data_IF_440305217144
#
_entry.id   IF_440305217144
#
_cell.length_a   1.000
_cell.length_b   1.000
_cell.length_c   1.000
_cell.angle_alpha   90.00
_cell.angle_beta   90.00
_cell.angle_gamma   90.00
#
_symmetry.space_group_name_H-M   'P 1'
#
loop_
_entity.id
_entity.type
_entity.pdbx_description
1 polymer ?
#
# COMPACT_ATOMS: atom_id res chain seq x y z
N UNK A 1 8.16 -0.98 -30.61
CA UNK A 1 9.29 -1.20 -29.60
C UNK A 1 10.16 0.08 -28.70
N UNK A 2 9.76 1.57 -29.70
CA UNK A 2 10.40 2.05 -29.00
C UNK A 2 9.20 3.00 -27.80
N UNK A 3 8.25 2.86 -27.99
CA UNK A 3 6.91 2.64 -26.80
C UNK A 3 7.29 1.85 -25.46
N UNK A 4 7.27 0.19 -26.15
CA UNK A 4 7.30 -0.36 -24.93
C UNK A 4 8.83 -0.50 -23.91
N UNK A 5 10.00 0.48 -24.85
CA UNK A 5 10.98 0.37 -24.67
C UNK A 5 10.76 1.38 -23.23
N UNK A 6 9.99 2.73 -23.70
CA UNK A 6 9.98 4.09 -22.46
C UNK A 6 9.11 3.18 -21.58
N UNK A 7 8.39 2.51 -21.73
CA UNK A 7 6.99 1.83 -20.44
C UNK A 7 7.86 1.33 -19.61
N UNK A 8 8.88 0.66 -20.15
CA UNK A 8 9.79 -0.23 -19.47
C UNK A 8 10.39 0.49 -18.57
N UNK A 9 11.31 1.38 -19.33
CA UNK A 9 12.83 2.63 -18.57
C UNK A 9 11.98 2.93 -17.38
N UNK A 10 10.65 3.87 -17.87
CA UNK A 10 9.65 4.49 -16.74
C UNK A 10 9.51 3.97 -15.80
N UNK A 11 8.99 2.59 -15.43
CA UNK A 11 8.52 1.94 -14.85
C UNK A 11 10.06 1.35 -14.28
N UNK A 12 11.13 0.79 -14.67
CA UNK A 12 12.35 1.03 -14.21
C UNK A 12 12.56 1.66 -12.93
N UNK A 13 12.73 2.91 -13.73
CA UNK A 13 12.93 4.47 -12.85
C UNK A 13 12.55 4.25 -11.51
N UNK A 14 10.71 4.14 -12.07
CA UNK A 14 10.01 4.27 -10.17
C UNK A 14 10.37 3.30 -9.55
N UNK A 15 10.62 2.08 -10.24
CA UNK A 15 11.20 0.92 -9.21
C UNK A 15 12.36 1.13 -8.19
N UNK A 16 13.52 1.34 -9.41
CA UNK A 16 14.95 2.09 -8.40
C UNK A 16 14.55 3.20 -7.55
N UNK A 17 13.76 4.33 -7.81
CA UNK A 17 13.44 5.35 -6.77
C UNK A 17 13.10 5.06 -5.41
N UNK A 18 11.91 4.17 -5.59
CA UNK A 18 11.56 3.66 -4.35
C UNK A 18 12.09 2.64 -3.28
N UNK A 19 13.02 1.83 -3.94
CA UNK A 19 13.73 0.53 -3.19
C UNK A 19 15.06 0.78 -3.38
N UNK A 20 15.55 1.58 -4.09
CA UNK A 20 16.94 1.46 -4.09
C UNK A 20 17.49 2.24 -2.70
N UNK A 21 18.60 1.03 -2.34
CA UNK A 21 19.43 1.46 -0.71
C UNK A 21 20.04 2.72 -1.11
N UNK A 22 19.95 3.55 -0.16
CA UNK A 22 21.01 4.86 -0.52
C UNK A 22 20.29 6.39 -0.16
N UNK A 23 20.83 7.25 -0.27
CA UNK A 23 20.45 8.59 -0.31
C UNK A 23 20.28 9.19 -1.10
N UNK A 24 19.43 10.15 -1.57
CA UNK A 24 18.49 10.62 -3.02
C UNK A 24 19.30 10.81 -3.81
N UNK A 25 20.83 11.05 -3.55
CA UNK A 25 21.84 10.95 -5.08
C UNK A 25 22.09 9.91 -5.28
N UNK A 26 21.94 9.18 -4.26
CA UNK A 26 22.19 7.62 -4.40
C UNK A 26 21.33 6.74 -5.64
N UNK A 27 20.29 7.53 -5.33
CA UNK A 27 18.73 7.07 -6.04
C UNK A 27 18.48 7.95 -7.68
N UNK A 28 19.19 8.98 -7.24
CA UNK A 28 18.93 9.48 -8.46
C UNK A 28 20.30 8.94 -9.68
N UNK A 29 21.22 8.86 -9.20
CA UNK A 29 22.52 7.88 -9.87
C UNK A 29 22.04 6.76 -10.51
N UNK A 30 21.55 5.95 -9.48
CA UNK A 30 20.93 4.57 -10.20
C UNK A 30 19.87 5.04 -11.40
N UNK A 31 18.72 5.70 -10.82
CA UNK A 31 17.60 6.06 -12.50
C UNK A 31 18.52 6.83 -13.24
N UNK A 32 20.00 7.51 -13.59
CA UNK A 32 20.50 8.45 -14.60
C UNK A 32 21.40 6.84 -15.48
N UNK A 33 21.58 5.90 -14.45
CA UNK A 33 22.03 4.77 -14.77
C UNK A 33 21.21 3.64 -15.50
N UNK A 34 20.30 3.84 -15.52
CA UNK A 34 18.95 3.03 -16.00
C UNK A 34 18.33 4.20 -17.12
N UNK A 35 18.64 4.94 -17.40
CA UNK A 35 18.18 5.57 -18.77
C UNK A 35 19.15 5.38 -19.52
N UNK A 36 20.40 5.04 -19.61
CA UNK A 36 21.46 4.98 -20.05
C UNK A 36 21.04 3.82 -21.67
N UNK A 37 20.89 2.52 -20.97
CA UNK A 37 20.39 1.24 -21.81
C UNK A 37 19.03 1.45 -22.44
N UNK A 38 18.12 2.04 -22.07
CA UNK A 38 17.09 2.88 -21.83
C UNK A 38 16.43 3.70 -23.42
N UNK A 39 17.29 4.34 -23.71
CA UNK A 39 17.79 5.62 -24.24
C UNK A 39 18.10 4.63 -25.59
N UNK A 40 19.38 4.08 -25.93
CA UNK A 40 20.19 3.63 -26.25
C UNK A 40 18.99 2.29 -27.15
N UNK A 41 18.03 1.44 -26.36
CA UNK A 41 17.28 0.88 -27.40
C UNK A 41 16.01 1.72 -27.67
N UNK A 42 15.48 2.36 -27.54
CA UNK A 42 14.75 3.50 -27.87
C UNK A 42 15.43 3.79 -29.53
N UNK A 43 16.40 4.68 -29.04
CA UNK A 43 17.59 4.69 -30.60
C UNK A 43 17.32 4.01 -31.51
N UNK A 44 17.76 2.73 -31.38
CA UNK A 44 17.79 1.04 -32.01
C UNK A 44 16.67 1.02 -32.74
N UNK A 45 15.08 1.50 -32.13
CA UNK A 45 13.64 1.30 -33.07
C UNK A 45 13.59 2.31 -33.78
N UNK A 46 14.58 3.21 -34.37
CA UNK A 46 14.49 4.07 -35.47
C UNK A 46 15.63 3.81 -36.42
N UNK A 47 16.47 3.41 -36.06
CA UNK A 47 17.30 3.70 -37.41
C UNK A 47 16.80 2.26 -38.27
N UNK A 48 17.90 2.49 -39.44
CA UNK A 48 17.25 1.62 -40.99
C UNK A 48 17.98 0.22 -40.55
N UNK A 49 18.66 -0.09 -39.94
CA UNK A 49 19.65 -1.91 -39.38
C UNK A 49 19.18 -1.73 -38.03
N UNK A 50 17.89 -2.90 -38.14
CA UNK A 50 17.77 -3.74 -36.89
C UNK A 50 18.98 -4.12 -35.62
N UNK A 51 19.28 -3.04 -34.98
CA UNK A 51 20.27 -3.42 -34.03
C UNK A 51 19.80 -4.44 -32.94
N UNK A 52 19.53 -5.62 -33.42
CA UNK A 52 19.44 -6.28 -32.26
C UNK A 52 19.70 -6.39 -30.57
N UNK A 53 21.46 -6.65 -30.57
CA UNK A 53 22.27 -6.31 -29.75
C UNK A 53 21.78 -5.06 -28.87
N UNK A 54 20.81 -4.45 -29.53
CA UNK A 54 20.85 -3.47 -27.93
C UNK A 54 19.58 -3.40 -27.39
N UNK A 55 18.26 -4.48 -28.18
CA UNK A 55 17.25 -4.48 -27.63
C UNK A 55 17.35 -6.24 -26.57
N UNK A 56 18.53 -6.94 -27.05
CA UNK A 56 18.98 -8.30 -26.65
C UNK A 56 19.76 -7.69 -24.91
N UNK A 57 20.73 -6.59 -25.08
CA UNK A 57 21.07 -6.32 -23.70
C UNK A 57 20.47 -5.02 -23.22
N UNK A 58 19.02 -4.92 -23.79
CA UNK A 58 18.07 -3.56 -22.25
C UNK A 58 16.89 -4.82 -21.95
N UNK A 59 17.08 -5.98 -22.80
CA UNK A 59 16.05 -7.23 -22.61
C UNK A 59 16.41 -7.98 -21.23
N UNK A 60 17.90 -8.25 -21.38
CA UNK A 60 18.71 -8.84 -20.11
C UNK A 60 18.67 -8.11 -18.66
N UNK A 61 19.04 -7.10 -19.09
CA UNK A 61 18.62 -6.04 -18.31
C UNK A 61 17.46 -5.32 -17.14
N UNK A 62 16.52 -5.84 -18.07
CA UNK A 62 15.06 -5.75 -17.77
C UNK A 62 14.61 -6.72 -16.73
N UNK A 63 15.20 -8.48 -17.50
CA UNK A 63 14.92 -9.84 -16.67
C UNK A 63 15.70 -9.57 -15.08
N UNK A 64 16.86 -9.04 -15.44
CA UNK A 64 17.34 -8.94 -13.93
C UNK A 64 17.02 -7.92 -13.19
N UNK A 65 16.34 -6.80 -13.43
CA UNK A 65 15.08 -6.09 -12.83
C UNK A 65 13.97 -6.50 -12.08
N UNK A 66 13.55 -7.44 -13.57
CA UNK A 66 12.19 -8.19 -12.68
C UNK A 66 12.84 -8.87 -11.56
N UNK A 67 13.49 -9.83 -11.50
CA UNK A 67 14.09 -10.84 -10.73
C UNK A 67 14.85 -9.97 -9.50
N UNK A 68 15.18 -8.75 -9.08
CA UNK A 68 15.61 -8.03 -8.57
C UNK A 68 13.76 -7.85 -7.60
N UNK A 69 13.66 -7.11 -8.35
CA UNK A 69 12.10 -7.00 -7.89
C UNK A 69 11.08 -7.56 -6.88
N UNK A 70 11.71 -8.93 -7.79
CA UNK A 70 10.43 -9.75 -7.13
C UNK A 70 11.01 -10.36 -6.00
N UNK A 71 12.01 -10.12 -5.59
CA UNK A 71 12.96 -10.49 -4.22
C UNK A 71 12.77 -9.22 -3.15
N UNK A 72 12.53 -8.44 -3.85
CA UNK A 72 11.94 -7.49 -2.52
C UNK A 72 10.53 -7.91 -1.51
N UNK A 73 11.35 -8.18 -0.42
CA UNK A 73 10.05 -8.33 0.51
C UNK A 73 9.76 -6.95 1.03
N UNK A 74 8.34 -6.88 1.17
CA UNK A 74 7.64 -5.80 2.09
C UNK A 74 8.28 -5.76 3.36
N UNK A 75 8.68 -5.02 3.65
CA UNK A 75 9.45 -4.63 5.64
C UNK A 75 8.05 -5.05 5.91
N UNK A 76 7.40 -5.29 6.82
CA UNK A 76 6.31 -5.41 8.27
C UNK A 76 6.77 -4.79 9.44
N UNK A 77 8.12 -4.23 9.27
CA UNK A 77 8.67 -4.21 10.73
C UNK A 77 9.24 -2.70 10.66
N UNK A 78 8.56 -1.82 10.48
CA UNK A 78 8.34 -0.29 11.17
C UNK A 78 7.45 0.21 11.91
N UNK A 79 8.19 0.56 12.79
CA UNK A 79 7.31 1.19 14.22
C UNK A 79 5.91 1.93 14.17
N UNK A 80 4.66 1.13 14.50
CA UNK A 80 3.33 1.85 13.95
C UNK A 80 3.26 2.75 14.81
N UNK A 81 2.28 3.64 14.18
CA UNK A 81 1.77 4.80 14.76
C UNK A 81 1.27 4.08 16.19
N UNK A 82 1.03 5.00 17.21
CA UNK A 82 0.51 4.22 18.68
C UNK A 82 -1.11 4.22 18.30
N UNK A 83 -1.68 4.46 17.59
CA UNK A 83 -2.91 4.46 17.21
C UNK A 83 -3.49 3.37 16.24
N UNK A 84 -2.15 2.51 16.09
CA UNK A 84 -2.38 1.08 15.02
C UNK A 84 -1.63 0.34 15.69
N UNK A 85 -0.67 0.70 16.80
CA UNK A 85 0.32 -0.19 17.73
C UNK A 85 -0.01 -1.57 17.84
N UNK A 86 -1.61 -2.10 18.70
CA UNK A 86 -2.32 -3.15 18.65
C UNK A 86 -3.14 -3.43 17.55
N UNK A 87 -2.63 -4.81 16.70
CA UNK A 87 -3.27 -5.40 15.90
C UNK A 87 -4.57 -5.78 16.36
N UNK A 88 -5.88 -5.35 15.58
CA UNK A 88 -7.04 -5.91 15.98
C UNK A 88 -7.05 -8.03 15.84
N UNK A 89 -7.54 -8.26 16.93
CA UNK A 89 -7.65 -9.87 17.18
C UNK A 89 -9.13 -10.46 17.40
N UNK A 90 -9.75 -10.89 15.99
CA UNK A 90 -11.32 -11.20 16.24
C UNK A 90 -11.01 -12.60 16.44
N UNK A 91 -11.73 -13.29 17.10
CA UNK A 91 -11.82 -14.77 17.51
C UNK A 91 -13.14 -15.07 17.93
N UNK A 92 -13.23 -16.08 16.87
CA UNK A 92 -15.43 -16.31 17.31
C UNK A 92 -14.56 -17.80 17.93
N UNK A 93 -15.65 -17.79 19.36
CA UNK A 93 -16.16 -18.74 19.79
C UNK A 93 -17.22 -19.64 20.22
N UNK A 94 -17.99 -20.04 19.18
CA UNK A 94 -19.35 -20.26 19.27
C UNK A 94 -20.02 -19.41 18.31
N UNK A 95 -21.30 -19.00 19.51
CA UNK A 95 -21.74 -17.74 18.78
C UNK A 95 -21.10 -16.68 19.77
N UNK A 96 -19.92 -16.61 20.03
CA UNK A 96 -19.65 -15.21 20.58
C UNK A 96 -18.48 -14.49 19.98
N UNK A 97 -18.50 -13.61 19.39
CA UNK A 97 -17.38 -12.60 19.10
C UNK A 97 -16.31 -12.05 19.70
N UNK A 98 -15.32 -12.02 20.10
CA UNK A 98 -14.55 -11.77 21.03
C UNK A 98 -13.22 -10.84 20.48
N UNK A 99 -13.00 -9.86 20.67
CA UNK A 99 -12.60 -8.98 19.67
C UNK A 99 -11.07 -8.05 21.14
N UNK A 100 -10.12 -8.28 20.50
CA UNK A 100 -8.91 -8.00 21.62
C UNK A 100 -8.71 -6.53 20.51
N UNK A 101 -8.17 -5.63 21.16
CA UNK A 101 -7.84 -4.21 20.85
C UNK A 101 -8.72 -3.69 20.47
N UNK A 102 -9.56 -3.68 20.61
CA UNK A 102 -10.43 -2.79 20.41
C UNK A 102 -10.36 -1.03 20.80
N UNK A 103 -10.09 0.09 19.68
CA UNK A 103 -9.67 1.45 20.17
C UNK A 103 -10.48 2.15 20.49
N UNK A 104 -10.71 2.23 21.86
CA UNK A 104 -11.56 3.38 22.46
C UNK A 104 -10.68 4.40 22.75
N UNK A 105 -9.92 5.47 22.04
CA UNK A 105 -9.59 6.47 22.53
C UNK A 105 -10.46 7.72 22.60
N UNK A 106 -10.26 8.25 23.97
CA UNK A 106 -10.58 9.68 23.97
C UNK A 106 -10.06 11.16 23.41
N UNK A 107 -10.79 11.32 21.69
CA UNK A 107 -9.93 12.49 21.46
C UNK A 107 -10.38 13.74 22.00
N UNK A 108 -9.33 14.65 22.48
CA UNK A 108 -9.81 16.01 22.80
C UNK A 108 -9.47 16.90 21.28
N UNK A 109 -8.52 16.64 20.74
CA UNK A 109 -7.86 16.68 19.08
C UNK A 109 -7.38 16.12 18.38
N UNK A 110 -7.18 16.48 17.23
CA UNK A 110 -6.28 15.24 16.46
C UNK A 110 -5.12 14.65 16.59
N UNK A 111 -4.07 15.85 17.79
CA UNK A 111 -3.16 15.27 18.22
C UNK A 111 -2.74 15.38 19.95
N UNK A 112 -4.18 14.97 20.19
CA UNK A 112 -4.22 14.96 21.40
C UNK A 112 -5.50 14.28 22.31
N UNK A 113 -5.04 13.01 22.24
CA UNK A 113 -6.19 11.82 22.59
C UNK A 113 -5.26 10.68 23.57
N UNK A 114 -6.27 10.49 24.98
CA UNK A 114 -5.73 9.63 25.45
C UNK A 114 -6.47 8.28 25.07
N UNK A 115 -5.30 7.21 24.74
CA UNK A 115 -4.95 5.84 24.25
C UNK A 115 -5.45 5.04 25.58
N UNK A 116 -6.86 4.31 24.53
CA UNK A 116 -7.41 2.72 25.51
C UNK A 116 -7.82 2.01 24.24
N UNK A 117 -6.83 0.84 24.78
CA UNK A 117 -7.41 -0.66 23.93
C UNK A 117 -8.53 -1.04 24.87
N UNK A 118 -8.92 -2.29 24.86
CA UNK A 118 -10.41 -2.84 25.62
C UNK A 118 -10.75 -3.86 24.59
N UNK A 119 -10.72 -5.15 25.36
CA UNK A 119 -11.19 -6.57 24.72
C UNK A 119 -12.90 -5.99 24.61
N UNK A 120 -13.47 -6.53 23.67
CA UNK A 120 -15.11 -6.10 23.36
C UNK A 120 -15.86 -7.74 23.19
N UNK A 121 -16.91 -8.06 23.71
CA UNK A 121 -17.38 -8.71 23.27
C UNK A 121 -18.97 -9.22 23.06
N UNK A 122 -18.88 -9.48 21.68
CA UNK A 122 -20.30 -9.23 21.44
C UNK A 122 -21.05 -10.58 21.10
N UNK A 123 -22.28 -11.07 21.44
CA UNK A 123 -23.50 -12.15 21.13
C UNK A 123 -23.65 -12.48 19.37
N UNK A 124 -23.18 -13.25 18.67
CA UNK A 124 -23.54 -12.68 17.50
C UNK A 124 -25.32 -13.32 16.73
N UNK A 125 -25.91 -14.38 17.85
CA UNK A 125 -27.23 -14.55 17.92
C UNK A 125 -28.13 -13.06 17.76
N UNK A 126 -27.50 -12.34 18.52
CA UNK A 126 -28.39 -10.94 19.25
C UNK A 126 -27.92 -9.98 17.60
N UNK A 127 -27.39 -10.16 16.50
CA UNK A 127 -27.55 -9.16 15.53
C UNK A 127 -28.78 -9.03 14.68
N UNK A 128 -29.19 -7.73 14.73
CA UNK A 128 -30.25 -7.33 13.97
C UNK A 128 -30.47 -6.76 12.99
N UNK A 129 -29.24 -5.92 12.72
CA UNK A 129 -29.21 -5.17 11.55
C UNK A 129 -27.30 -4.97 10.82
N UNK A 130 -27.53 -5.18 9.49
CA UNK A 130 -26.05 -4.77 8.59
C UNK A 130 -26.06 -3.74 8.06
N UNK A 131 -25.54 -2.59 8.18
CA UNK A 131 -26.00 -1.41 7.59
C UNK A 131 -24.57 -1.32 6.62
N UNK A 132 -24.59 -1.31 5.35
CA UNK A 132 -23.49 -0.57 5.00
C UNK A 132 -23.48 1.48 4.19
N UNK A 133 -21.75 1.59 5.07
CA UNK A 133 -22.66 3.13 5.04
C UNK A 133 -21.08 3.69 4.33
N UNK A 134 -21.03 4.81 3.14
CA UNK A 134 -20.35 5.22 2.16
C UNK A 134 -20.09 6.93 2.75
N UNK A 135 -18.94 6.80 3.12
CA UNK A 135 -18.14 8.38 3.99
C UNK A 135 -17.06 8.53 2.44
N UNK A 136 -18.30 9.91 2.20
CA UNK A 136 -17.46 10.65 1.31
C UNK A 136 -16.19 12.00 1.61
N UNK A 137 -15.76 12.27 2.14
CA UNK A 137 -14.95 13.01 2.83
C UNK A 137 -13.45 13.78 2.04
N UNK A 138 -12.83 12.68 0.90
CA UNK A 138 -12.02 13.42 0.21
C UNK A 138 -12.47 13.38 -1.44
N UNK A 139 -13.14 14.01 -1.59
CA UNK A 139 -14.17 14.10 -2.77
C UNK A 139 -15.19 12.86 -3.34
N UNK A 140 -15.67 13.27 -4.31
CA UNK A 140 -17.10 12.41 -5.14
C UNK A 140 -16.43 11.37 -5.32
N UNK A 141 -15.16 10.54 -5.81
CA UNK A 141 -14.62 9.94 -6.37
C UNK A 141 -13.87 8.58 -5.70
N UNK A 142 -13.83 8.81 -3.81
CA UNK A 142 -13.38 8.12 -3.19
C UNK A 142 -14.09 7.31 -2.02
N UNK A 143 -15.14 6.58 -2.19
CA UNK A 143 -15.60 6.04 -1.16
C UNK A 143 -15.70 5.72 0.19
N UNK A 144 -15.21 6.26 1.47
CA UNK A 144 -14.04 5.25 2.58
C UNK A 144 -16.04 4.13 2.58
N UNK A 145 -15.48 2.83 2.81
CA UNK A 145 -16.96 2.24 2.83
C UNK A 145 -16.66 1.59 3.99
N UNK A 146 -18.05 1.31 5.11
CA UNK A 146 -17.70 1.11 6.49
C UNK A 146 -19.12 0.15 6.48
N UNK A 147 -18.68 -0.90 7.24
CA UNK A 147 -19.66 -1.87 7.59
C UNK A 147 -19.81 -1.83 9.01
N UNK A 148 -21.60 -1.37 9.72
CA UNK A 148 -21.93 -1.75 10.88
C UNK A 148 -22.99 -2.68 11.11
N UNK A 149 -22.43 -3.17 11.82
CA UNK A 149 -23.91 -4.39 13.06
C UNK A 149 -24.21 -4.16 14.33
N UNK A 150 -25.72 -3.62 14.31
CA UNK A 150 -26.30 -3.62 15.21
C UNK A 150 -26.64 -4.65 16.37
N UNK A 151 -26.58 -4.49 17.55
CA UNK A 151 -27.39 -5.69 18.47
C UNK A 151 -28.43 -5.52 19.13
N UNK A 152 -28.92 -6.43 19.50
CA UNK A 152 -30.26 -6.37 20.22
C UNK A 152 -30.59 -5.41 20.72
N UNK A 153 -29.17 -5.08 22.45
CA UNK A 153 -28.84 -4.43 23.10
C UNK A 153 -28.59 -2.96 23.01
N UNK A 154 -28.78 -2.98 21.59
CA UNK A 154 -27.76 -1.63 21.06
C UNK A 154 -26.72 -1.26 20.55
N UNK A 155 -26.24 -1.82 20.96
CA UNK A 155 -24.52 -1.57 20.46
C UNK A 155 -24.53 -1.65 19.23
N UNK A 156 -23.68 -0.88 18.97
CA UNK A 156 -22.80 -1.13 17.27
C UNK A 156 -21.54 -1.16 17.36
N UNK A 157 -21.05 -2.22 16.05
CA UNK A 157 -20.08 -2.79 15.57
C UNK A 157 -19.77 -2.28 14.38
N UNK A 158 -18.84 -1.41 14.47
CA UNK A 158 -18.51 -0.53 12.92
C UNK A 158 -16.85 -1.04 12.52
N UNK A 159 -17.10 -1.98 11.17
CA UNK A 159 -15.66 -1.85 10.42
C UNK A 159 -15.64 -1.37 9.39
N UNK A 160 -13.92 -0.61 9.15
CA UNK A 160 -13.94 0.34 8.12
C UNK A 160 -13.29 -0.66 7.44
N UNK A 161 -13.25 -0.92 6.01
CA UNK A 161 -12.70 -1.42 4.50
C UNK A 161 -11.42 -0.37 4.77
N UNK A 162 -9.86 -0.45 5.65
CA UNK A 162 -9.62 0.28 5.38
C UNK A 162 -7.96 -0.52 4.73
N UNK A 163 -7.03 0.04 3.71
CA UNK A 163 -5.76 -0.65 3.13
C UNK A 163 -5.09 0.24 4.38
N UNK A 164 -4.16 -0.65 5.17
CA UNK A 164 -3.42 0.10 5.77
C UNK A 164 -2.09 0.62 5.68
N UNK A 165 -2.15 1.67 6.34
CA UNK A 165 -0.80 2.86 6.36
C UNK A 165 0.06 3.52 7.09
N UNK A 166 0.66 3.83 6.45
CA UNK A 166 2.30 3.83 7.58
C UNK A 166 1.76 5.18 8.57
N UNK A 167 3.00 5.75 9.82
CA UNK A 167 2.63 7.06 10.07
C UNK A 167 3.25 7.94 9.29
N UNK A 168 2.51 9.24 9.16
CA UNK A 168 2.95 10.29 8.07
C UNK A 168 3.53 10.48 7.31
N UNK A 169 2.76 9.56 5.78
CA UNK A 169 2.83 9.73 4.60
C UNK A 169 2.06 10.31 3.64
N UNK A 170 1.87 11.30 3.15
CA UNK A 170 0.96 11.59 2.64
C UNK A 170 0.16 10.83 1.45
N UNK A 171 -0.59 10.60 1.17
CA UNK A 171 -1.02 9.36 0.26
C UNK A 171 -0.80 9.41 -1.36
N UNK A 172 0.11 8.80 -1.88
CA UNK A 172 0.34 8.86 -2.76
C UNK A 172 0.32 7.14 -3.49
N UNK A 173 -0.67 7.68 -4.57
CA UNK A 173 -1.01 6.52 -5.62
C UNK A 173 0.36 5.70 -5.99
N UNK A 174 0.99 6.08 -6.31
CA UNK A 174 2.22 5.93 -7.17
C UNK A 174 3.02 5.21 -6.41
N UNK A 175 3.47 5.37 -4.69
CA UNK A 175 3.84 4.45 -4.25
C UNK A 175 3.07 2.84 -3.73
N UNK A 176 1.93 2.78 -3.95
CA UNK A 176 1.03 1.65 -3.60
C UNK A 176 1.54 0.95 -5.04
N UNK A 177 1.42 1.33 -6.08
CA UNK A 177 1.64 0.63 -7.72
C UNK A 177 3.62 -0.18 -7.25
N UNK A 178 4.02 0.50 -6.58
CA UNK A 178 5.92 -0.01 -6.22
C UNK A 178 5.41 -0.61 -5.26
N UNK A 179 4.58 -1.23 -4.67
CA UNK A 179 4.89 -2.12 -2.91
C UNK A 179 5.65 -1.39 -2.19
N UNK A 180 5.28 0.08 -1.92
CA UNK A 180 6.03 0.84 -0.86
C UNK A 180 4.49 0.95 0.09
N UNK A 181 3.38 0.27 -0.43
CA UNK A 181 2.57 0.08 1.22
C UNK A 181 2.06 -1.80 1.30
N UNK A 182 1.39 -1.65 1.58
CA UNK A 182 0.76 -2.93 2.45
C UNK A 182 -0.49 -2.81 2.74
N UNK A 183 -1.74 -3.89 2.23
CA UNK A 183 -3.03 -3.95 3.01
C UNK A 183 -3.19 -4.66 3.88
#
# INVERSE_FOLDING_TARGET
MALVCLAIGIWGGFALWFHFPGNVAARVAAVLVWCVPTIWAIRAGFGPKRRWHSLAVFGALFVLMLVWWATIVPQQDRQWAEDVAQPLRAHIQGDRLVIDNVRNFHWRTTDDYDVRWEPRQYDLSQVQSADLLLSYWMGPAIAHTLVSFGFADGRQLVFSLEIRKEKGEQFSALGGFFRQFEG
#
